data_IF_930697378339
#
_entry.id   IF_930697378339
#
_cell.length_a   1.000
_cell.length_b   1.000
_cell.length_c   1.000
_cell.angle_alpha   90.00
_cell.angle_beta   90.00
_cell.angle_gamma   90.00
#
_symmetry.space_group_name_H-M   'P 1'
#
loop_
_entity.id
_entity.type
_entity.pdbx_description
1 polymer ?
#
# COMPACT_ATOMS: atom_id res chain seq x y z
N UNK A 1 -23.84 36.50 -5.32
CA UNK A 1 -23.29 35.70 -6.21
C UNK A 1 -24.18 34.38 -5.81
N UNK A 2 -25.41 34.10 -6.48
CA UNK A 2 -26.40 33.14 -6.64
C UNK A 2 -25.36 32.15 -7.10
N UNK A 3 -25.21 30.83 -6.25
CA UNK A 3 -24.63 29.89 -6.36
C UNK A 3 -26.05 28.78 -7.53
N UNK A 4 -26.05 28.62 -8.87
CA UNK A 4 -27.08 28.04 -9.58
C UNK A 4 -26.85 26.38 -9.28
N UNK A 5 -28.15 25.89 -8.34
CA UNK A 5 -28.18 24.62 -7.69
C UNK A 5 -28.43 23.97 -8.94
N UNK A 6 -27.32 23.22 -9.58
CA UNK A 6 -27.63 22.21 -10.93
C UNK A 6 -28.55 21.36 -9.77
N UNK A 7 -29.89 21.28 -10.16
CA UNK A 7 -30.93 20.00 -9.67
C UNK A 7 -30.44 18.49 -10.34
N UNK A 8 -29.97 18.41 -11.07
CA UNK A 8 -29.07 17.03 -11.89
C UNK A 8 -27.60 17.59 -12.52
N UNK A 9 -27.08 17.20 -11.47
CA UNK A 9 -25.24 17.23 -12.10
C UNK A 9 -25.15 16.56 -13.31
N UNK A 10 -26.24 15.49 -13.37
CA UNK A 10 -25.68 14.70 -15.02
C UNK A 10 -24.52 13.58 -14.77
N UNK A 11 -23.63 14.04 -16.14
CA UNK A 11 -22.40 12.90 -15.64
C UNK A 11 -21.29 13.68 -14.99
N UNK A 12 -20.49 12.51 -14.13
CA UNK A 12 -19.50 13.23 -13.09
C UNK A 12 -18.15 12.55 -13.41
N UNK A 13 -17.24 13.12 -13.04
CA UNK A 13 -15.80 12.86 -13.33
C UNK A 13 -15.37 12.61 -12.17
N UNK A 14 -13.92 11.84 -12.10
CA UNK A 14 -13.15 11.78 -10.90
C UNK A 14 -12.24 13.15 -11.08
N UNK A 15 -12.36 14.21 -9.87
CA UNK A 15 -11.28 15.30 -9.86
C UNK A 15 -10.40 15.18 -9.09
N UNK A 16 -9.02 14.73 -9.63
CA UNK A 16 -8.20 14.25 -8.72
C UNK A 16 -7.39 15.17 -7.88
N UNK A 17 -7.31 15.68 -6.87
CA UNK A 17 -6.30 16.33 -6.33
C UNK A 17 -4.81 16.40 -6.89
N UNK A 18 -4.33 17.57 -7.22
CA UNK A 18 -2.74 17.93 -7.29
C UNK A 18 -2.17 18.71 -6.67
N UNK A 19 -0.96 18.53 -6.67
CA UNK A 19 0.16 19.39 -6.28
C UNK A 19 0.28 20.73 -7.15
N UNK A 20 1.17 21.59 -6.62
CA UNK A 20 1.51 22.91 -7.75
C UNK A 20 2.10 22.45 -8.72
N UNK A 21 2.63 21.24 -8.84
CA UNK A 21 3.63 20.37 -9.86
C UNK A 21 2.99 19.93 -10.90
N UNK A 22 1.56 20.01 -10.62
CA UNK A 22 0.50 19.07 -11.01
C UNK A 22 0.54 17.53 -11.16
N UNK A 23 1.55 17.07 -10.02
CA UNK A 23 1.15 15.78 -9.65
C UNK A 23 0.39 15.30 -8.55
N UNK A 24 -0.47 13.68 -8.57
CA UNK A 24 -1.63 13.61 -7.85
C UNK A 24 -0.81 13.91 -6.32
N UNK A 25 -1.56 14.48 -5.89
CA UNK A 25 -1.79 14.47 -4.31
C UNK A 25 -2.02 13.25 -3.56
N UNK A 26 -1.25 12.51 -2.85
CA UNK A 26 -1.52 11.40 -1.90
C UNK A 26 -1.79 11.46 -0.57
N UNK A 27 -1.60 12.57 0.01
CA UNK A 27 -2.09 12.46 1.59
C UNK A 27 -3.63 13.06 1.44
N UNK A 28 -4.12 12.15 2.49
CA UNK A 28 -5.66 11.96 2.50
C UNK A 28 -6.04 13.56 2.77
N UNK A 29 -7.41 13.93 2.21
CA UNK A 29 -8.05 15.16 2.77
C UNK A 29 -8.52 15.08 4.15
N UNK A 30 -8.72 16.22 4.75
CA UNK A 30 -9.58 16.66 6.63
C UNK A 30 -10.85 15.35 6.59
N UNK A 31 -11.67 15.89 5.52
CA UNK A 31 -12.38 14.50 5.69
C UNK A 31 -12.24 12.90 5.52
N UNK A 32 -11.01 12.49 5.14
CA UNK A 32 -10.54 11.44 4.97
C UNK A 32 -9.96 11.36 6.39
N UNK A 33 -8.94 11.79 6.86
CA UNK A 33 -8.39 11.97 7.83
C UNK A 33 -9.31 11.85 9.48
N UNK A 34 -10.50 12.38 9.14
CA UNK A 34 -11.47 12.41 10.09
C UNK A 34 -11.81 11.11 10.57
N UNK A 35 -12.00 10.39 9.19
CA UNK A 35 -11.98 8.83 9.27
C UNK A 35 -11.48 8.07 9.70
N UNK A 36 -10.45 8.27 9.13
CA UNK A 36 -9.26 7.52 9.50
C UNK A 36 -8.42 7.40 11.24
N UNK A 37 -8.65 8.25 11.49
CA UNK A 37 -8.21 9.11 13.03
C UNK A 37 -8.98 8.74 13.72
N UNK A 38 -10.97 8.48 13.77
CA UNK A 38 -11.75 7.79 14.77
C UNK A 38 -12.51 6.68 14.06
N UNK A 39 -12.13 5.28 14.62
CA UNK A 39 -12.68 4.15 14.38
C UNK A 39 -14.00 3.84 14.53
N UNK A 40 -14.54 4.93 15.68
CA UNK A 40 -16.05 4.88 15.83
C UNK A 40 -17.02 5.59 14.43
N UNK A 41 -16.12 6.18 13.64
CA UNK A 41 -16.99 7.11 12.52
C UNK A 41 -16.57 6.25 11.24
N UNK A 42 -16.59 5.02 11.63
CA UNK A 42 -15.90 3.86 10.27
C UNK A 42 -17.32 3.00 10.38
N UNK A 43 -17.88 2.36 9.35
CA UNK A 43 -18.94 1.64 8.89
C UNK A 43 -18.43 -0.05 9.56
N UNK A 44 -18.99 -0.32 9.98
CA UNK A 44 -18.94 -1.41 10.98
C UNK A 44 -19.92 -2.48 10.29
N UNK A 45 -20.72 -2.22 9.64
CA UNK A 45 -21.87 -3.69 9.01
C UNK A 45 -21.22 -4.09 8.09
N UNK A 46 -22.10 -5.80 8.17
CA UNK A 46 -21.20 -6.81 6.65
C UNK A 46 -21.23 -5.97 5.45
N UNK A 47 -20.81 -6.66 4.70
CA UNK A 47 -19.77 -6.70 3.53
C UNK A 47 -21.66 -6.78 2.81
N UNK A 48 -21.81 -5.89 1.55
CA UNK A 48 -23.37 -6.20 0.73
C UNK A 48 -22.64 -6.38 -0.88
N UNK A 49 -23.63 -8.07 -0.96
CA UNK A 49 -23.07 -8.61 -2.31
C UNK A 49 -23.23 -7.31 -3.46
N UNK A 50 -21.96 -7.92 -4.41
CA UNK A 50 -21.54 -6.63 -5.57
C UNK A 50 -22.96 -6.49 -5.93
N UNK A 51 -24.21 -7.56 -6.09
CA UNK A 51 -25.49 -7.34 -7.25
C UNK A 51 -25.89 -6.02 -6.41
N UNK A 52 -26.11 -5.80 -5.17
CA UNK A 52 -26.82 -5.07 -4.35
C UNK A 52 -26.18 -3.75 -4.17
N UNK A 53 -24.49 -3.48 -3.78
CA UNK A 53 -24.01 -2.73 -4.53
C UNK A 53 -24.03 -1.70 -5.50
N UNK A 54 -23.92 -2.63 -6.57
CA UNK A 54 -24.49 -2.04 -8.64
C UNK A 54 -25.39 -1.78 -8.48
N UNK A 55 -27.13 -2.23 -7.74
CA UNK A 55 -28.64 -2.33 -7.77
C UNK A 55 -28.62 -0.49 -7.11
N UNK A 56 -27.92 -0.37 -5.89
CA UNK A 56 -27.23 0.82 -5.24
C UNK A 56 -26.81 2.11 -5.85
N UNK A 57 -25.87 1.64 -6.96
CA UNK A 57 -25.14 2.68 -7.23
C UNK A 57 -25.93 3.09 -8.94
N UNK A 58 -26.55 2.24 -9.63
CA UNK A 58 -27.54 2.10 -10.85
C UNK A 58 -28.53 3.44 -10.33
N UNK A 59 -28.91 3.50 -8.86
CA UNK A 59 -30.18 4.20 -8.27
C UNK A 59 -29.69 5.52 -8.56
N UNK A 60 -28.07 5.91 -7.55
CA UNK A 60 -27.74 7.24 -7.66
C UNK A 60 -27.63 7.67 -8.89
N UNK A 61 -26.63 7.07 -9.94
CA UNK A 61 -26.18 7.38 -10.87
C UNK A 61 -27.95 7.80 -11.85
N UNK A 62 -29.13 6.85 -11.81
CA UNK A 62 -30.01 7.57 -12.42
C UNK A 62 -30.73 8.99 -11.57
N UNK A 63 -30.90 9.26 -10.66
CA UNK A 63 -31.22 9.91 -9.55
C UNK A 63 -30.46 11.25 -10.03
N UNK A 64 -29.69 11.30 -10.23
CA UNK A 64 -28.43 12.49 -10.58
C UNK A 64 -28.77 12.88 -12.11
N UNK A 65 -29.24 12.17 -12.73
CA UNK A 65 -29.63 12.08 -14.47
C UNK A 65 -28.18 11.63 -15.03
N UNK A 66 -27.30 10.95 -14.16
CA UNK A 66 -26.23 10.51 -15.40
C UNK A 66 -26.49 9.07 -16.01
N UNK A 67 -25.40 8.90 -16.79
CA UNK A 67 -25.35 7.67 -18.01
C UNK A 67 -24.88 6.52 -17.04
N UNK A 68 -25.80 5.32 -17.21
CA UNK A 68 -25.27 4.12 -16.96
C UNK A 68 -25.13 2.99 -17.61
N UNK A 69 -25.15 3.60 -18.98
CA UNK A 69 -24.28 2.50 -20.13
C UNK A 69 -22.62 3.27 -19.51
N UNK A 70 -22.46 4.16 -19.38
CA UNK A 70 -20.98 4.36 -19.14
C UNK A 70 -20.34 3.43 -17.80
N UNK A 71 -20.13 2.33 -18.01
CA UNK A 71 -19.56 1.40 -16.84
C UNK A 71 -18.48 2.01 -15.46
N UNK A 72 -17.93 3.15 -15.53
CA UNK A 72 -16.81 3.67 -14.83
C UNK A 72 -17.92 4.98 -14.40
N UNK A 73 -19.13 5.17 -14.88
CA UNK A 73 -19.92 6.67 -14.28
C UNK A 73 -20.38 5.08 -13.40
N UNK A 74 -20.88 4.09 -13.60
CA UNK A 74 -21.56 3.19 -12.35
C UNK A 74 -21.06 2.93 -11.43
N UNK A 75 -19.46 2.06 -11.77
CA UNK A 75 -18.65 2.14 -10.73
C UNK A 75 -18.24 3.05 -10.02
N UNK A 76 -17.72 4.15 -10.18
CA UNK A 76 -17.99 5.46 -9.27
C UNK A 76 -18.49 5.53 -8.29
N UNK A 77 -19.69 5.11 -8.46
CA UNK A 77 -20.91 5.71 -7.27
C UNK A 77 -20.82 3.67 -6.29
N UNK A 78 -20.26 2.71 -6.94
CA UNK A 78 -20.26 1.67 -5.95
C UNK A 78 -19.68 2.11 -4.89
N UNK A 79 -20.33 1.60 -3.67
CA UNK A 79 -19.96 1.97 -2.09
C UNK A 79 -18.74 0.66 -1.79
N UNK A 80 -17.61 1.32 -1.28
CA UNK A 80 -16.64 0.35 -0.46
C UNK A 80 -17.34 -0.63 0.61
N UNK A 81 -17.03 -1.85 0.65
CA UNK A 81 -17.09 -2.54 1.19
C UNK A 81 -16.11 -3.42 2.44
N UNK A 82 -15.01 -2.29 2.51
CA UNK A 82 -14.23 -2.72 2.58
C UNK A 82 -13.24 -1.33 3.31
N UNK A 83 -12.04 -1.87 4.52
CA UNK A 83 -11.27 -0.86 4.98
C UNK A 83 -12.30 0.28 5.94
N UNK A 84 -11.21 0.92 6.11
CA UNK A 84 -11.61 2.71 7.19
C UNK A 84 -12.28 3.45 6.50
N UNK A 85 -12.55 3.31 5.29
CA UNK A 85 -13.33 3.99 4.39
C UNK A 85 -14.95 3.63 3.85
N UNK A 86 -14.61 2.36 4.23
CA UNK A 86 -16.25 1.64 4.10
C UNK A 86 -17.61 2.74 3.76
N UNK A 87 -18.75 2.33 3.49
CA UNK A 87 -19.49 3.01 3.29
C UNK A 87 -19.26 4.44 2.33
N UNK A 88 -18.33 4.73 1.86
CA UNK A 88 -18.11 6.12 0.81
C UNK A 88 -17.81 4.97 -0.64
N UNK A 89 -18.42 6.08 -1.92
CA UNK A 89 -18.28 5.08 -3.11
C UNK A 89 -16.64 5.32 -3.71
N UNK A 90 -16.00 4.65 -4.75
CA UNK A 90 -15.21 4.63 -5.60
C UNK A 90 -14.64 5.81 -5.79
N UNK A 91 -15.44 6.92 -6.23
CA UNK A 91 -15.05 7.97 -6.78
C UNK A 91 -14.17 8.82 -5.59
N UNK A 92 -15.40 8.74 -4.68
CA UNK A 92 -15.04 9.35 -3.00
C UNK A 92 -13.75 9.19 -2.74
N UNK A 93 -13.34 7.69 -2.92
CA UNK A 93 -11.85 7.47 -2.72
C UNK A 93 -10.80 8.21 -2.72
N UNK A 94 -11.36 7.90 -4.39
CA UNK A 94 -10.03 8.83 -5.49
C UNK A 94 -9.78 10.02 -5.30
N UNK A 95 -10.23 10.73 -4.75
CA UNK A 95 -10.76 11.82 -5.02
C UNK A 95 -10.32 12.36 -3.32
N UNK A 96 -10.45 11.44 -2.73
CA UNK A 96 -9.59 11.87 -0.94
C UNK A 96 -8.84 11.04 -0.43
N UNK A 97 -7.93 10.67 -0.61
CA UNK A 97 -7.04 9.43 -0.43
C UNK A 97 -6.09 8.73 -1.53
N UNK A 98 -5.44 9.29 -2.90
CA UNK A 98 -5.39 8.48 -3.39
C UNK A 98 -3.88 7.73 -3.05
N UNK A 99 -2.96 8.00 -2.07
CA UNK A 99 -1.97 7.13 -1.37
C UNK A 99 -2.67 5.56 -0.62
N UNK A 100 -3.75 5.94 -0.22
CA UNK A 100 -4.71 4.95 0.47
C UNK A 100 -4.79 4.00 -1.00
N UNK A 101 -5.37 4.27 -2.06
CA UNK A 101 -5.80 3.76 -3.50
C UNK A 101 -4.39 3.25 -4.24
N UNK A 102 -3.11 3.89 -3.75
CA UNK A 102 -1.83 3.27 -4.17
C UNK A 102 -1.45 2.04 -3.43
N UNK A 103 -1.76 1.85 -2.07
CA UNK A 103 -1.33 1.09 -0.88
C UNK A 103 -2.08 -0.46 -1.72
N UNK A 104 -3.66 0.01 -1.58
CA UNK A 104 -4.74 -1.25 -1.81
C UNK A 104 -4.12 -2.09 -3.12
N UNK A 105 -4.07 -1.22 -4.21
CA UNK A 105 -3.73 -1.75 -5.64
C UNK A 105 -1.71 -2.21 -5.57
N UNK A 106 -1.04 -1.98 -4.70
CA UNK A 106 0.12 -2.75 -4.69
C UNK A 106 0.05 -3.56 -3.33
N UNK A 107 -0.83 -3.84 -2.51
CA UNK A 107 -0.99 -5.20 -2.01
C UNK A 107 -2.01 -6.18 -2.60
N UNK A 108 -2.83 -5.56 -3.54
CA UNK A 108 -3.35 -6.73 -4.26
C UNK A 108 -2.17 -7.88 -5.23
N UNK A 109 -1.74 -6.76 -5.85
CA UNK A 109 -0.33 -7.45 -6.43
C UNK A 109 0.48 -8.05 -6.03
N UNK A 110 0.96 -7.81 -4.74
CA UNK A 110 1.75 -8.69 -3.59
C UNK A 110 1.10 -10.14 -3.42
N UNK A 111 -0.27 -9.44 -2.88
CA UNK A 111 -1.11 -10.74 -2.75
C UNK A 111 -1.29 -12.05 -4.48
N UNK A 112 -1.80 -11.68 -5.28
CA UNK A 112 -1.66 -12.29 -6.40
C UNK A 112 -0.14 -13.07 -6.87
N UNK A 113 1.23 -12.15 -6.82
CA UNK A 113 2.37 -12.86 -7.27
C UNK A 113 3.12 -13.86 -5.87
N UNK A 114 2.26 -13.51 -4.44
CA UNK A 114 2.26 -14.98 -3.42
C UNK A 114 1.41 -15.93 -3.91
N UNK A 115 0.23 -16.26 -4.54
CA UNK A 115 -0.11 -16.82 -4.95
C UNK A 115 -1.31 -17.33 -4.10
N UNK A 116 -1.73 -16.25 -3.80
CA UNK A 116 -2.47 -16.27 -2.25
C UNK A 116 -4.17 -15.54 -2.98
N UNK A 117 -4.23 -16.19 -3.60
CA UNK A 117 -5.94 -16.16 -4.66
C UNK A 117 -7.37 -16.68 -3.32
N UNK A 118 -7.31 -16.64 -2.09
CA UNK A 118 -8.78 -16.58 -2.09
C UNK A 118 -9.67 -15.62 -2.32
N UNK A 119 -10.75 -15.95 -3.32
CA UNK A 119 -11.75 -15.10 -3.99
C UNK A 119 -13.07 -15.17 -2.85
N UNK A 120 -12.78 -15.39 -1.59
CA UNK A 120 -13.97 -15.79 -0.65
C UNK A 120 -14.18 -14.36 -0.16
N UNK A 121 -15.45 -13.98 -0.25
CA UNK A 121 -16.19 -12.85 0.46
C UNK A 121 -16.28 -11.77 -0.59
N UNK A 122 -17.75 -10.82 -0.07
CA UNK A 122 -17.90 -9.66 -0.75
C UNK A 122 -16.64 -8.49 -0.44
N UNK A 123 -16.11 -8.60 0.62
CA UNK A 123 -15.32 -7.46 1.01
C UNK A 123 -14.22 -7.55 -0.56
N UNK A 124 -13.61 -9.12 -0.59
CA UNK A 124 -12.97 -9.15 -1.48
C UNK A 124 -12.95 -8.59 -3.18
N UNK A 125 -14.46 -8.80 -3.44
CA UNK A 125 -14.75 -8.96 -4.42
C UNK A 125 -15.12 -7.42 -4.73
N UNK A 126 -15.57 -6.52 -3.86
CA UNK A 126 -15.39 -5.00 -3.55
C UNK A 126 -13.87 -4.49 -3.69
N UNK A 127 -13.04 -4.77 -3.19
CA UNK A 127 -11.42 -4.87 -3.52
C UNK A 127 -11.11 -4.82 -4.67
N UNK A 128 -11.04 -5.59 -5.66
CA UNK A 128 -10.53 -6.46 -7.11
C UNK A 128 -11.54 -5.36 -7.69
N UNK A 129 -12.95 -5.29 -7.97
CA UNK A 129 -13.66 -3.93 -8.82
C UNK A 129 -13.18 -2.69 -8.72
N UNK A 130 -12.98 -2.33 -6.85
CA UNK A 130 -12.30 -0.94 -6.84
C UNK A 130 -10.49 -1.11 -7.31
N UNK A 131 -10.10 -2.18 -7.43
CA UNK A 131 -8.65 -1.91 -7.67
C UNK A 131 -8.92 -1.73 -9.53
N UNK A 132 -9.68 -2.53 -10.12
CA UNK A 132 -9.77 -2.11 -11.61
C UNK A 132 -10.40 -0.95 -12.15
N UNK A 133 -11.12 -0.33 -11.60
CA UNK A 133 -11.65 0.92 -11.27
C UNK A 133 -10.80 1.99 -11.37
N UNK A 134 -9.71 2.06 -10.66
CA UNK A 134 -8.69 2.43 -10.36
C UNK A 134 -7.78 2.36 -11.44
N UNK A 135 -7.24 1.56 -11.76
CA UNK A 135 -6.25 1.27 -12.89
C UNK A 135 -7.11 2.09 -13.85
N UNK A 136 -8.48 2.13 -14.46
CA UNK A 136 -9.05 2.66 -15.73
C UNK A 136 -8.69 4.38 -15.93
N UNK A 137 -7.69 4.93 -14.78
CA UNK A 137 -7.67 6.21 -14.86
C UNK A 137 -6.40 6.46 -15.05
N UNK A 138 -5.36 6.64 -16.45
CA UNK A 138 -4.29 7.33 -16.39
C UNK A 138 -3.12 7.79 -15.66
N UNK A 139 -3.55 9.00 -14.74
CA UNK A 139 -2.74 9.24 -13.41
C UNK A 139 -2.75 8.21 -12.48
N UNK A 140 -3.37 7.48 -11.97
CA UNK A 140 -3.47 6.11 -11.46
C UNK A 140 -2.48 5.58 -11.65
N UNK A 141 -2.35 4.91 -13.14
CA UNK A 141 -1.47 4.19 -13.68
C UNK A 141 0.26 5.06 -13.70
N UNK A 142 0.29 6.09 -14.38
CA UNK A 142 1.37 6.84 -13.98
C UNK A 142 1.98 7.05 -12.83
N UNK A 143 0.96 7.11 -11.66
CA UNK A 143 1.47 6.94 -10.39
C UNK A 143 2.28 5.65 -10.03
N UNK A 144 1.32 4.98 -10.30
CA UNK A 144 1.98 3.03 -9.90
C UNK A 144 3.09 3.01 -10.38
N UNK A 145 3.57 3.20 -11.88
CA UNK A 145 4.66 3.41 -13.08
C UNK A 145 5.25 4.10 -11.82
N UNK A 146 5.68 5.51 -12.11
CA UNK A 146 6.76 6.35 -11.01
C UNK A 146 6.84 5.81 -9.70
N UNK A 147 6.16 4.88 -9.12
CA UNK A 147 6.43 4.62 -7.69
C UNK A 147 6.95 3.19 -7.88
N UNK A 148 6.65 2.08 -8.54
CA UNK A 148 7.80 1.33 -9.46
C UNK A 148 9.11 1.82 -9.74
N UNK A 149 9.07 2.23 -11.00
CA UNK A 149 10.66 2.98 -11.14
C UNK A 149 11.11 3.94 -10.50
N UNK A 150 10.75 4.19 -9.08
CA UNK A 150 11.44 5.34 -8.20
C UNK A 150 12.72 4.10 -7.66
N UNK A 151 13.52 4.08 -7.55
CA UNK A 151 14.36 3.05 -6.86
C UNK A 151 13.94 3.36 -5.50
N UNK A 152 12.98 2.24 -5.19
CA UNK A 152 12.52 2.70 -3.18
C UNK A 152 13.85 2.77 -2.71
N UNK A 153 14.12 4.41 -2.31
CA UNK A 153 15.01 5.19 -1.83
C UNK A 153 16.34 3.73 -1.41
N UNK A 154 16.93 3.59 -2.80
CA UNK A 154 17.65 2.64 -2.72
C UNK A 154 17.73 1.32 -1.99
N UNK A 155 16.73 0.63 -2.25
CA UNK A 155 16.49 -0.76 -1.19
C UNK A 155 17.80 -0.91 -1.07
N UNK A 156 17.95 -0.46 0.60
CA UNK A 156 19.57 -0.17 1.35
C UNK A 156 19.51 -0.99 1.47
N UNK A 157 20.80 -1.84 0.77
CA UNK A 157 21.59 -3.22 0.84
C UNK A 157 21.50 -3.65 2.36
N UNK A 158 21.39 -5.21 2.20
CA UNK A 158 21.16 -5.40 3.62
C UNK A 158 22.11 -5.33 4.87
N UNK A 159 23.38 -4.70 4.29
CA UNK A 159 24.58 -4.10 4.35
C UNK A 159 23.89 -2.54 5.29
N UNK A 160 23.27 -1.70 4.39
CA UNK A 160 23.12 0.13 4.56
C UNK A 160 21.96 -0.30 5.74
N UNK A 161 21.10 -1.21 6.40
CA UNK A 161 20.30 -1.43 7.55
C UNK A 161 21.09 -0.91 8.37
N UNK A 162 19.98 0.23 9.53
CA UNK A 162 20.90 0.37 10.55
C UNK A 162 20.65 -0.95 11.59
N UNK A 163 21.38 -0.89 12.43
CA UNK A 163 20.55 -2.05 13.87
C UNK A 163 19.44 -1.24 14.34
N UNK A 164 19.61 0.02 14.81
CA UNK A 164 18.61 0.80 15.08
C UNK A 164 18.02 0.65 16.81
N UNK A 165 19.23 0.19 17.50
CA UNK A 165 19.09 -0.30 18.91
C UNK A 165 20.61 -0.38 19.50
N UNK A 166 20.29 -0.05 21.07
CA UNK A 166 21.38 -0.05 21.86
C UNK A 166 22.81 1.26 21.13
N UNK A 167 24.21 0.99 21.85
CA UNK A 167 25.07 1.85 21.57
C UNK A 167 25.48 2.02 19.95
N UNK A 168 25.00 0.95 19.05
CA UNK A 168 25.08 1.05 17.99
C UNK A 168 24.02 1.45 17.22
N UNK A 169 22.96 2.00 17.64
CA UNK A 169 21.98 2.46 16.75
C UNK A 169 21.97 3.17 15.61
N UNK A 170 22.91 4.04 15.52
CA UNK A 170 22.87 4.75 14.14
C UNK A 170 24.13 3.89 13.00
N UNK A 171 24.98 2.79 13.24
CA UNK A 171 25.66 1.55 13.14
C UNK A 171 24.84 1.06 11.74
N UNK A 172 25.32 1.01 10.44
CA UNK A 172 24.73 0.25 9.92
C UNK A 172 25.08 -1.47 9.93
N UNK A 173 24.92 -2.05 9.37
CA UNK A 173 24.76 -3.54 9.44
C UNK A 173 26.72 -4.08 8.91
N UNK A 174 26.88 -3.63 7.52
CA UNK A 174 27.78 -3.41 7.15
C UNK A 174 29.25 -3.43 8.05
N UNK A 175 29.29 -1.92 8.24
CA UNK A 175 30.16 -1.06 9.99
C UNK A 175 30.13 -1.90 10.80
N UNK A 176 28.71 -3.02 11.31
CA UNK A 176 29.01 -3.79 12.40
C UNK A 176 29.85 -5.38 11.76
N UNK A 177 29.60 -5.58 10.81
CA UNK A 177 30.39 -6.85 10.03
C UNK A 177 31.27 -6.28 10.12
N UNK A 178 32.21 -5.48 9.27
CA UNK A 178 33.23 -4.71 9.25
C UNK A 178 34.22 -4.69 10.67
N UNK A 179 33.50 -3.62 11.45
CA UNK A 179 34.13 -3.60 12.51
C UNK A 179 34.19 -4.90 13.53
N UNK A 180 33.88 -5.82 13.13
CA UNK A 180 33.91 -7.28 14.19
C UNK A 180 34.75 -7.63 15.13
N UNK A 181 36.00 -6.71 15.10
CA UNK A 181 37.19 -7.23 16.15
C UNK A 181 36.24 -6.19 17.25
N UNK A 182 35.71 -5.31 17.61
CA UNK A 182 35.12 -4.62 18.69
C UNK A 182 34.41 -5.92 19.68
N UNK A 183 34.45 -7.43 19.09
CA UNK A 183 33.30 -7.86 20.03
C UNK A 183 32.06 -7.90 19.61
N UNK A 184 31.46 -7.07 19.07
CA UNK A 184 29.42 -6.60 19.48
C UNK A 184 29.04 -7.85 18.30
N UNK A 185 29.88 -7.73 17.26
CA UNK A 185 29.17 -8.77 16.18
C UNK A 185 29.45 -10.15 16.99
N UNK A 186 29.87 -10.56 17.56
CA UNK A 186 30.32 -11.91 18.62
C UNK A 186 29.05 -11.93 19.19
N UNK A 187 28.96 -10.97 19.86
CA UNK A 187 28.06 -10.85 21.31
C UNK A 187 26.55 -11.17 20.17
N UNK A 188 26.37 -10.47 19.34
CA UNK A 188 25.03 -10.68 19.07
C UNK A 188 24.81 -12.22 18.20
N UNK A 189 25.79 -12.73 17.85
CA UNK A 189 25.44 -13.95 16.95
C UNK A 189 25.24 -15.11 18.37
N UNK A 190 25.42 -14.94 20.00
CA UNK A 190 25.92 -15.59 20.70
C UNK A 190 24.13 -15.14 21.49
N UNK A 191 23.72 -14.11 21.26
CA UNK A 191 22.52 -13.65 22.04
C UNK A 191 21.26 -14.34 21.56
N UNK A 192 20.70 -14.54 22.38
CA UNK A 192 19.15 -15.61 22.53
C UNK A 192 18.00 -14.54 21.87
N UNK A 193 17.93 -14.38 20.71
CA UNK A 193 16.59 -13.67 20.26
C UNK A 193 15.14 -14.14 19.36
N UNK A 194 14.57 -13.44 20.15
CA UNK A 194 13.21 -13.55 19.46
C UNK A 194 12.34 -13.27 17.96
N UNK A 195 11.94 -14.43 17.50
CA UNK A 195 11.61 -14.10 16.05
C UNK A 195 11.68 -12.21 15.51
N UNK A 196 11.15 -12.09 14.46
CA UNK A 196 10.75 -10.83 14.34
C UNK A 196 11.49 -9.67 14.70
N UNK A 197 12.24 -9.75 15.98
CA UNK A 197 12.64 -8.56 16.82
C UNK A 197 14.18 -7.43 15.91
N UNK A 198 14.49 -6.61 15.89
CA UNK A 198 15.29 -5.89 15.01
C UNK A 198 16.98 -6.72 14.95
N UNK A 199 16.74 -7.45 16.71
CA UNK A 199 18.60 -8.09 17.10
C UNK A 199 17.97 -9.53 16.21
N UNK A 200 17.02 -9.94 16.07
CA UNK A 200 17.06 -11.18 15.43
C UNK A 200 17.64 -11.07 14.30
N UNK A 201 16.71 -9.93 12.96
CA UNK A 201 16.99 -9.24 11.80
C UNK A 201 18.85 -9.08 11.76
N UNK A 202 19.67 -8.54 12.56
CA UNK A 202 20.67 -8.43 12.31
C UNK A 202 21.34 -9.48 12.70
N UNK A 203 21.03 -10.38 13.54
CA UNK A 203 21.99 -11.51 13.78
C UNK A 203 21.99 -12.58 12.24
N UNK A 204 20.46 -12.73 11.41
CA UNK A 204 20.34 -13.69 10.55
C UNK A 204 21.00 -12.86 9.29
N UNK A 205 21.48 -11.52 9.39
CA UNK A 205 22.33 -11.30 8.55
C UNK A 205 23.64 -11.18 9.09
N UNK A 206 24.20 -11.72 10.20
CA UNK A 206 25.65 -11.65 10.19
C UNK A 206 25.92 -13.56 10.11
N UNK A 207 24.89 -14.11 10.24
CA UNK A 207 25.00 -15.55 10.25
C UNK A 207 25.31 -15.63 8.60
N UNK A 208 24.47 -15.02 7.78
CA UNK A 208 24.61 -15.07 6.65
C UNK A 208 26.00 -14.94 5.61
N UNK A 209 26.65 -14.11 6.61
CA UNK A 209 27.93 -13.36 6.13
C UNK A 209 28.85 -13.94 6.71
N UNK A 210 28.62 -14.82 7.80
CA UNK A 210 29.83 -16.08 8.54
C UNK A 210 29.59 -16.73 7.28
N UNK A 211 28.60 -17.39 6.57
CA UNK A 211 28.56 -18.54 6.08
C UNK A 211 28.79 -18.22 4.55
N UNK A 212 28.78 -16.98 4.17
CA UNK A 212 29.42 -16.90 2.68
C UNK A 212 30.96 -16.72 2.60
N UNK A 213 31.49 -16.63 4.19
CA UNK A 213 32.87 -16.29 4.29
C UNK A 213 33.69 -17.62 3.94
N UNK A 214 32.98 -18.46 4.96
CA UNK A 214 33.53 -19.85 5.20
C UNK A 214 33.73 -20.48 3.57
N UNK A 215 32.29 -20.26 3.23
CA UNK A 215 32.06 -21.16 1.61
C UNK A 215 32.80 -20.07 1.00
N UNK A 216 33.52 -19.28 0.96
CA UNK A 216 34.39 -18.79 0.18
C UNK A 216 35.91 -18.92 0.51
N UNK A 217 36.30 -19.44 1.49
CA UNK A 217 37.33 -19.74 1.96
C UNK A 217 37.62 -21.46 1.93
N UNK A 218 36.23 -22.09 1.93
CA UNK A 218 36.81 -23.77 1.26
C UNK A 218 36.58 -23.51 -0.08
N UNK A 219 36.62 -22.74 -1.18
CA UNK A 219 36.29 -22.95 -2.29
C UNK A 219 37.94 -22.76 -2.77
N UNK A 220 38.90 -21.75 -1.95
CA UNK A 220 40.12 -22.00 -2.10
C UNK A 220 41.27 -22.44 -1.71
N UNK A 221 40.68 -23.25 -0.55
CA UNK A 221 41.36 -25.08 -0.26
C UNK A 221 41.12 -26.13 -0.92
N UNK A 222 40.69 -26.01 -2.06
CA UNK A 222 40.54 -27.40 -3.19
C UNK A 222 41.00 -26.68 -4.22
N UNK A 223 42.32 -25.80 -3.93
CA UNK A 223 42.93 -25.51 -5.43
C UNK A 223 44.09 -25.48 -4.65
N UNK A 224 45.23 -26.66 -4.10
CA UNK A 224 46.77 -26.81 -3.81
C UNK A 224 46.83 -28.15 -3.64
#
# INVERSE_FOLDING_TARGET
MQKKFCFFPGRINVVFRKGPRGYLYQDPTDEAKLLKDNPSLQDKSAPLREDRVKENALTVVRQRGGDVTEPAEVLGEYTLQFGKYKGKSFRWLLQNDVGYTTYLIKHTEKEEAAGVSTTEGHYKASLLSFVGYARSFGEIESLCLYESEKPAAQAASEDDQLVGFGNYAKSTWREVWDNRADGFASFILRTKTHSGSRMYRLQQYLRKKVCLRLLSTSSCLKCT
#
